data_IF_370677571078
#
_entry.id   IF_370677571078
#
_cell.length_a   1.000
_cell.length_b   1.000
_cell.length_c   1.000
_cell.angle_alpha   90.00
_cell.angle_beta   90.00
_cell.angle_gamma   90.00
#
_symmetry.space_group_name_H-M   'P 1'
#
loop_
_entity.id
_entity.type
_entity.pdbx_description
1 polymer ?
#
# COMPACT_ATOMS: atom_id res chain seq x y z
N UNK A 1 -48.77 -50.02 27.54
CA UNK A 1 -48.46 -48.22 26.69
C UNK A 1 -49.15 -47.38 27.91
N UNK A 2 -48.17 -46.66 28.26
CA UNK A 2 -48.28 -45.91 29.39
C UNK A 2 -48.32 -43.99 28.29
N UNK A 3 -49.26 -43.34 29.27
CA UNK A 3 -48.54 -42.22 28.54
C UNK A 3 -47.42 -41.43 28.96
N UNK A 4 -47.39 -40.97 28.35
CA UNK A 4 -45.84 -39.69 28.46
C UNK A 4 -46.25 -38.27 29.09
N UNK A 5 -45.86 -38.22 30.12
CA UNK A 5 -46.09 -36.73 30.83
C UNK A 5 -45.55 -35.33 29.88
N UNK A 6 -46.03 -34.49 29.97
CA UNK A 6 -45.47 -33.09 28.77
C UNK A 6 -44.64 -32.34 29.72
N UNK A 7 -43.57 -32.18 28.65
CA UNK A 7 -42.06 -31.77 29.14
C UNK A 7 -42.55 -30.17 29.58
N UNK A 8 -42.20 -29.03 30.30
CA UNK A 8 -42.23 -27.72 30.37
C UNK A 8 -41.05 -27.59 29.41
N UNK A 9 -41.77 -26.34 28.63
CA UNK A 9 -41.06 -25.63 27.41
C UNK A 9 -40.40 -24.40 27.88
N UNK A 10 -39.30 -24.59 27.85
CA UNK A 10 -38.08 -23.49 28.61
C UNK A 10 -38.17 -22.25 26.93
N UNK A 11 -38.62 -20.77 27.58
CA UNK A 11 -38.34 -19.59 26.81
C UNK A 11 -37.04 -19.00 26.89
N UNK A 12 -36.94 -18.76 25.68
CA UNK A 12 -35.79 -18.30 25.22
C UNK A 12 -35.50 -16.70 26.62
N UNK A 13 -34.74 -15.87 26.99
CA UNK A 13 -34.33 -15.30 28.01
C UNK A 13 -33.90 -13.97 26.91
N UNK A 14 -34.86 -12.84 26.23
CA UNK A 14 -34.28 -11.89 25.71
C UNK A 14 -32.86 -10.81 26.46
N UNK A 15 -31.82 -10.52 25.75
CA UNK A 15 -30.86 -9.61 26.53
C UNK A 15 -31.74 -8.20 26.96
N UNK A 16 -31.74 -7.33 27.88
CA UNK A 16 -32.22 -6.16 28.57
C UNK A 16 -31.52 -5.07 27.08
N UNK A 17 -32.52 -4.60 26.93
CA UNK A 17 -32.14 -3.20 25.88
C UNK A 17 -31.41 -1.89 27.03
N UNK A 18 -29.92 -1.48 26.83
CA UNK A 18 -29.86 -0.62 27.39
C UNK A 18 -30.71 0.68 27.03
N UNK A 19 -31.22 1.07 28.45
CA UNK A 19 -31.79 2.97 27.67
C UNK A 19 -30.90 3.41 27.40
N UNK A 20 -31.13 4.74 26.53
CA UNK A 20 -30.52 5.93 26.25
C UNK A 20 -30.68 7.20 27.25
N UNK A 21 -30.11 7.30 27.77
CA UNK A 21 -30.23 8.91 28.49
C UNK A 21 -30.99 9.74 27.88
N UNK A 22 -31.71 10.71 27.89
CA UNK A 22 -32.65 11.95 27.30
C UNK A 22 -31.77 12.94 26.96
N UNK A 23 -31.58 13.31 25.85
CA UNK A 23 -30.91 14.47 25.11
C UNK A 23 -31.52 15.70 26.30
N UNK A 24 -29.97 16.68 26.43
CA UNK A 24 -30.73 17.73 27.11
C UNK A 24 -30.55 18.80 25.84
N UNK A 25 -31.67 19.80 25.71
CA UNK A 25 -31.55 20.52 24.89
C UNK A 25 -30.55 22.20 25.57
N UNK A 26 -29.68 22.54 25.06
CA UNK A 26 -28.84 23.53 25.02
C UNK A 26 -29.80 25.11 24.99
N UNK A 27 -29.87 25.70 25.84
CA UNK A 27 -30.56 27.31 25.57
C UNK A 27 -29.36 27.97 24.94
N UNK A 28 -29.84 29.00 24.18
CA UNK A 28 -28.69 29.89 24.09
C UNK A 28 -29.02 30.71 24.59
N UNK A 29 -27.53 31.24 25.39
CA UNK A 29 -26.79 32.14 25.89
C UNK A 29 -27.20 33.73 25.19
N UNK A 30 -27.84 34.84 26.61
CA UNK A 30 -28.34 36.07 25.92
C UNK A 30 -26.88 36.74 26.20
N UNK A 31 -26.79 38.11 25.06
CA UNK A 31 -25.81 38.91 24.77
C UNK A 31 -25.92 40.14 25.94
N UNK A 32 -24.74 40.31 26.72
CA UNK A 32 -24.56 41.54 27.58
C UNK A 32 -23.54 42.66 26.50
N UNK A 33 -24.56 44.30 26.30
CA UNK A 33 -24.16 45.03 25.66
C UNK A 33 -23.44 46.20 26.75
N UNK A 34 -22.58 46.95 26.28
CA UNK A 34 -22.06 47.76 27.31
C UNK A 34 -22.27 48.87 27.99
N UNK A 35 -21.77 49.43 29.37
CA UNK A 35 -22.65 50.61 29.44
C UNK A 35 -21.40 51.50 29.71
N UNK A 36 -21.78 53.34 29.49
CA UNK A 36 -20.25 54.36 29.59
C UNK A 36 -20.90 55.03 30.34
N UNK A 37 -20.16 56.20 30.46
CA UNK A 37 -20.18 57.67 31.16
C UNK A 37 -20.17 57.39 33.13
N UNK A 38 -19.33 58.91 32.86
CA UNK A 38 -18.74 59.85 32.82
C UNK A 38 -16.92 60.82 33.92
N UNK A 39 -16.35 61.19 33.45
CA UNK A 39 -15.10 61.51 33.62
C UNK A 39 -15.31 63.02 34.91
N UNK A 40 -14.22 63.21 35.75
CA UNK A 40 -14.09 64.54 36.12
C UNK A 40 -11.99 64.46 37.18
N UNK A 41 -11.63 65.23 36.65
CA UNK A 41 -10.52 65.92 37.68
C UNK A 41 -9.53 65.26 37.28
N UNK A 42 -8.37 66.48 37.44
CA UNK A 42 -6.63 66.47 37.34
C UNK A 42 -6.18 66.88 38.38
N UNK A 43 -4.69 67.42 39.06
CA UNK A 43 -3.60 66.68 38.66
C UNK A 43 -2.49 66.53 39.63
N UNK A 44 -1.50 65.51 39.02
CA UNK A 44 0.12 65.31 39.67
C UNK A 44 0.59 64.67 40.86
N UNK A 45 1.26 63.87 41.64
CA UNK A 45 2.81 64.33 40.76
C UNK A 45 3.26 62.76 41.66
N UNK A 46 4.89 62.59 41.00
CA UNK A 46 6.26 62.24 41.10
C UNK A 46 6.18 60.24 41.09
N UNK A 47 7.08 59.67 40.30
CA UNK A 47 8.52 59.13 40.68
C UNK A 47 7.96 57.84 41.33
N UNK A 48 8.72 56.95 40.29
CA UNK A 48 9.93 56.14 40.07
C UNK A 48 10.24 55.25 41.18
N UNK A 49 10.21 53.66 41.12
CA UNK A 49 10.78 52.39 41.59
C UNK A 49 10.09 51.54 41.24
N UNK A 50 11.12 50.44 40.36
CA UNK A 50 10.25 49.10 39.66
C UNK A 50 11.63 48.27 40.02
N UNK A 51 11.81 47.24 40.20
CA UNK A 51 12.32 46.58 40.84
C UNK A 51 12.53 45.68 39.26
N UNK A 52 13.85 45.13 39.09
CA UNK A 52 14.39 44.70 37.81
C UNK A 52 14.14 42.97 37.96
N UNK A 53 13.46 42.44 37.21
CA UNK A 53 13.25 41.18 37.58
C UNK A 53 14.27 40.40 36.65
N UNK A 54 15.11 39.28 36.74
CA UNK A 54 16.37 38.70 36.07
C UNK A 54 15.95 38.21 34.98
N UNK A 55 16.19 38.92 33.97
CA UNK A 55 16.40 37.81 32.32
C UNK A 55 17.36 36.79 32.28
N UNK A 56 16.30 35.65 31.87
CA UNK A 56 16.74 34.19 31.85
C UNK A 56 17.96 34.45 30.45
N UNK A 57 18.66 33.38 31.03
CA UNK A 57 19.99 33.10 30.08
C UNK A 57 20.10 32.65 28.33
N UNK A 58 20.94 33.41 27.89
CA UNK A 58 20.92 33.10 26.24
C UNK A 58 20.50 31.76 25.65
N UNK A 59 19.52 31.12 25.01
CA UNK A 59 19.63 29.43 24.63
C UNK A 59 20.48 30.16 23.19
N UNK A 60 20.49 28.42 23.37
CA UNK A 60 21.85 27.84 21.82
C UNK A 60 21.36 28.91 20.91
N UNK A 61 22.17 28.96 19.99
CA UNK A 61 21.81 30.24 18.63
C UNK A 61 21.47 28.76 17.76
N UNK A 62 20.42 28.59 17.18
CA UNK A 62 19.75 27.99 15.68
C UNK A 62 20.42 27.97 14.95
N UNK A 63 20.79 26.89 14.04
CA UNK A 63 22.23 27.37 12.69
C UNK A 63 20.73 27.83 11.20
N UNK A 64 21.03 28.93 11.19
CA UNK A 64 20.74 29.47 9.88
C UNK A 64 20.31 28.18 8.80
N UNK A 65 19.55 28.03 8.42
CA UNK A 65 18.69 27.34 7.53
C UNK A 65 19.32 28.02 5.88
N UNK A 66 20.16 27.62 5.41
CA UNK A 66 20.32 28.15 4.00
C UNK A 66 19.05 27.70 3.21
N UNK A 67 18.06 28.81 2.68
CA UNK A 67 17.10 28.48 1.64
C UNK A 67 17.79 28.19 0.40
N UNK A 68 18.12 26.98 -0.04
CA UNK A 68 18.35 27.01 -1.50
C UNK A 68 16.90 26.85 -2.23
N UNK A 69 16.59 28.28 -2.56
CA UNK A 69 16.16 28.83 -3.61
C UNK A 69 16.67 28.47 -4.56
N UNK A 70 16.07 28.01 -5.58
CA UNK A 70 16.96 28.16 -7.16
C UNK A 70 17.41 26.95 -7.55
N UNK A 71 16.55 25.94 -8.12
CA UNK A 71 16.52 24.89 -8.59
C UNK A 71 14.96 24.74 -9.90
N UNK A 72 14.44 25.84 -10.18
CA UNK A 72 13.23 25.97 -10.96
C UNK A 72 14.03 27.12 -12.00
N UNK A 73 14.37 26.31 -13.38
CA UNK A 73 14.63 26.79 -14.48
C UNK A 73 15.51 25.73 -14.94
N UNK A 74 15.44 24.42 -15.72
CA UNK A 74 16.44 23.71 -16.51
C UNK A 74 15.47 22.65 -16.84
N UNK A 75 14.11 22.61 -17.14
CA UNK A 75 13.16 21.56 -17.99
C UNK A 75 12.55 21.93 -18.82
N UNK A 76 12.69 22.95 -19.75
CA UNK A 76 11.83 23.12 -20.76
C UNK A 76 12.52 23.42 -22.15
N UNK A 77 13.68 22.49 -22.21
CA UNK A 77 14.74 22.43 -23.75
C UNK A 77 15.36 21.08 -23.98
N UNK A 78 14.43 20.27 -22.93
CA UNK A 78 14.61 18.65 -23.27
C UNK A 78 13.41 17.85 -24.48
N UNK A 79 12.59 18.46 -24.18
CA UNK A 79 11.03 17.89 -24.51
C UNK A 79 11.13 17.81 -25.87
N UNK A 80 11.84 19.03 -26.75
CA UNK A 80 11.71 18.92 -27.96
C UNK A 80 12.85 18.38 -29.23
N UNK A 81 13.84 17.50 -28.42
CA UNK A 81 14.76 16.66 -28.81
C UNK A 81 14.50 15.35 -29.70
N UNK A 82 13.31 14.62 -28.23
CA UNK A 82 13.51 13.31 -28.65
C UNK A 82 12.13 13.14 -29.39
N UNK A 83 11.52 14.17 -30.10
CA UNK A 83 10.60 14.18 -30.92
C UNK A 83 11.14 13.80 -32.13
N UNK A 84 12.26 14.29 -32.73
CA UNK A 84 12.95 14.49 -34.01
C UNK A 84 13.77 13.35 -34.69
N UNK A 85 13.91 12.20 -33.48
CA UNK A 85 14.40 11.11 -34.27
C UNK A 85 14.42 9.80 -34.52
N UNK A 86 12.94 9.55 -34.23
CA UNK A 86 12.24 8.43 -34.58
C UNK A 86 11.04 8.52 -35.95
N UNK A 87 11.37 9.50 -36.47
CA UNK A 87 9.98 10.26 -37.51
C UNK A 87 11.14 9.95 -38.82
N UNK A 88 12.10 10.12 -39.32
CA UNK A 88 12.78 10.19 -40.33
C UNK A 88 13.55 9.14 -40.93
N UNK A 89 13.78 7.96 -40.61
CA UNK A 89 14.24 6.76 -41.29
C UNK A 89 13.12 6.01 -42.13
N UNK A 90 11.94 6.22 -42.15
CA UNK A 90 10.84 5.05 -42.90
C UNK A 90 9.99 5.82 -43.97
N UNK A 91 11.04 7.22 -43.91
CA UNK A 91 10.22 8.10 -45.36
C UNK A 91 10.77 8.26 -46.73
N UNK A 92 11.62 7.58 -47.06
CA UNK A 92 12.42 7.29 -48.39
C UNK A 92 12.89 6.38 -49.02
N UNK A 93 11.86 5.04 -48.96
CA UNK A 93 11.99 4.12 -50.14
C UNK A 93 10.54 3.69 -50.60
N UNK A 94 10.80 4.80 -51.57
CA UNK A 94 9.00 3.69 -52.58
C UNK A 94 9.71 2.83 -53.62
N UNK A 95 7.72 2.17 -53.72
CA UNK A 95 8.34 1.03 -54.69
C UNK A 95 6.89 0.00 -54.27
N UNK A 96 5.64 -0.04 -54.24
CA UNK A 96 4.91 0.05 -55.78
C UNK A 96 5.21 -1.72 -55.88
N UNK A 97 4.31 -2.83 -56.25
CA UNK A 97 2.75 -2.97 -56.74
C UNK A 97 2.09 -4.27 -56.18
N UNK A 98 1.12 -4.44 -55.73
CA UNK A 98 0.20 -5.97 -56.10
C UNK A 98 -0.58 -6.69 -55.02
N UNK A 99 -1.84 -5.80 -54.84
CA UNK A 99 -3.08 -6.39 -54.93
C UNK A 99 -2.59 -8.00 -54.93
N UNK A 100 -3.85 -8.72 -54.13
CA UNK A 100 -5.32 -8.64 -53.97
C UNK A 100 -5.65 -9.72 -52.50
N UNK A 101 -6.92 -9.37 -52.36
CA UNK A 101 -7.73 -10.19 -51.52
C UNK A 101 -7.92 -11.36 -50.31
N UNK A 102 -8.15 -11.08 -49.25
CA UNK A 102 -9.58 -11.37 -48.80
C UNK A 102 -9.68 -12.84 -48.50
N UNK A 103 -10.17 -13.81 -47.69
CA UNK A 103 -10.84 -14.77 -47.78
C UNK A 103 -10.98 -15.09 -46.19
N UNK A 104 -12.05 -14.79 -45.09
CA UNK A 104 -12.39 -14.71 -44.17
C UNK A 104 -13.50 -15.70 -43.65
N UNK A 105 -13.52 -16.59 -42.67
CA UNK A 105 -14.80 -17.19 -42.38
C UNK A 105 -14.31 -18.63 -42.54
N UNK A 106 -13.97 -20.01 -41.34
CA UNK A 106 -15.68 -20.60 -40.83
C UNK A 106 -15.32 -21.91 -40.74
N UNK A 107 -15.92 -22.76 -40.34
CA UNK A 107 -15.64 -24.24 -39.54
C UNK A 107 -16.36 -25.83 -39.86
N UNK A 108 -15.74 -26.52 -40.61
CA UNK A 108 -16.88 -27.96 -40.86
C UNK A 108 -16.64 -28.53 -40.03
N UNK A 109 -17.72 -29.12 -39.12
CA UNK A 109 -17.61 -30.13 -38.24
C UNK A 109 -18.60 -30.90 -38.97
N UNK A 110 -18.10 -32.67 -38.64
CA UNK A 110 -18.95 -33.47 -39.32
C UNK A 110 -18.23 -34.43 -38.06
N UNK A 111 -19.64 -35.12 -37.78
CA UNK A 111 -19.66 -35.97 -36.44
C UNK A 111 -19.70 -38.06 -37.28
N UNK A 112 -19.41 -38.82 -36.52
CA UNK A 112 -19.79 -40.31 -36.20
C UNK A 112 -20.26 -41.06 -37.75
N UNK A 113 -19.26 -42.12 -37.60
CA UNK A 113 -19.72 -43.21 -36.48
C UNK A 113 -19.16 -44.72 -37.32
N UNK A 114 -18.39 -45.50 -36.38
CA UNK A 114 -18.31 -47.11 -36.24
C UNK A 114 -17.26 -47.80 -37.41
N UNK A 115 -16.77 -48.98 -37.80
CA UNK A 115 -16.45 -49.90 -36.08
C UNK A 115 -14.61 -50.65 -36.96
N UNK A 116 -14.50 -50.74 -35.84
CA UNK A 116 -13.33 -51.88 -35.78
C UNK A 116 -13.80 -53.27 -35.79
N UNK A 117 -13.24 -54.27 -35.30
CA UNK A 117 -11.58 -54.57 -35.61
C UNK A 117 -11.34 -56.12 -36.65
N UNK A 118 -9.98 -56.45 -37.03
CA UNK A 118 -9.35 -57.50 -37.23
C UNK A 118 -7.79 -57.42 -37.11
N UNK A 119 -7.39 -58.13 -36.33
CA UNK A 119 -5.65 -58.36 -36.35
C UNK A 119 -4.91 -59.00 -37.56
N UNK A 120 -3.62 -58.70 -38.10
CA UNK A 120 -2.74 -58.66 -37.16
C UNK A 120 -1.56 -58.71 -38.34
N UNK A 121 -0.05 -58.75 -38.51
CA UNK A 121 1.08 -57.95 -38.39
C UNK A 121 1.58 -57.91 -40.03
N UNK A 122 3.11 -56.55 -39.61
CA UNK A 122 3.72 -57.19 -40.09
C UNK A 122 4.84 -55.54 -40.82
N UNK A 123 5.89 -55.62 -39.82
CA UNK A 123 7.37 -54.37 -39.83
C UNK A 123 7.26 -53.61 -41.14
N UNK A 124 7.12 -52.14 -40.54
CA UNK A 124 7.91 -50.85 -40.78
C UNK A 124 8.75 -50.22 -40.14
N UNK A 125 9.41 -49.69 -40.10
CA UNK A 125 10.66 -48.82 -39.39
C UNK A 125 9.76 -47.76 -38.94
N UNK A 126 9.37 -47.17 -38.35
CA UNK A 126 8.39 -45.50 -37.86
C UNK A 126 9.59 -44.53 -36.78
N UNK A 127 9.89 -43.90 -37.03
CA UNK A 127 10.20 -42.44 -36.71
C UNK A 127 10.98 -42.50 -34.97
N UNK A 128 11.94 -42.17 -34.33
CA UNK A 128 12.57 -41.61 -33.37
C UNK A 128 10.88 -40.61 -33.25
N UNK A 129 10.78 -40.44 -31.95
CA UNK A 129 9.96 -39.60 -31.40
C UNK A 129 10.53 -38.58 -30.79
N UNK A 130 10.55 -37.04 -30.86
CA UNK A 130 11.14 -36.24 -30.06
C UNK A 130 10.99 -36.74 -29.64
N UNK A 131 11.93 -37.16 -28.17
CA UNK A 131 11.19 -37.02 -26.74
C UNK A 131 11.67 -35.34 -26.41
N UNK A 132 9.84 -35.03 -25.99
CA UNK A 132 9.88 -33.18 -25.44
C UNK A 132 10.70 -33.87 -23.94
N UNK A 133 11.63 -32.42 -23.80
CA UNK A 133 12.17 -32.56 -22.41
C UNK A 133 10.97 -32.32 -21.52
N UNK A 134 11.11 -33.34 -20.43
CA UNK A 134 9.89 -32.86 -19.44
C UNK A 134 10.41 -31.55 -18.65
N UNK A 135 9.40 -31.00 -18.23
CA UNK A 135 9.80 -29.36 -17.68
C UNK A 135 10.60 -29.43 -16.38
N UNK A 136 11.51 -28.65 -16.47
CA UNK A 136 12.31 -28.76 -15.47
C UNK A 136 11.68 -28.34 -13.81
N UNK A 137 12.10 -29.30 -13.31
CA UNK A 137 11.60 -29.26 -12.06
C UNK A 137 11.32 -27.72 -11.65
N UNK A 138 10.36 -27.32 -11.60
CA UNK A 138 10.11 -25.62 -10.50
C UNK A 138 10.88 -26.21 -9.06
N UNK A 139 11.79 -25.12 -8.69
CA UNK A 139 12.33 -25.10 -7.41
C UNK A 139 11.46 -25.30 -6.28
N UNK A 140 11.31 -25.62 -5.26
CA UNK A 140 10.23 -25.62 -3.83
C UNK A 140 9.98 -24.44 -3.65
N UNK A 141 9.26 -23.90 -3.24
CA UNK A 141 8.67 -22.39 -3.37
C UNK A 141 9.74 -21.86 -1.90
N UNK A 142 10.03 -20.89 -1.67
CA UNK A 142 10.73 -20.33 -0.69
C UNK A 142 9.90 -20.47 0.61
N UNK A 143 10.78 -20.49 1.30
CA UNK A 143 10.35 -21.00 2.87
C UNK A 143 9.27 -19.33 3.79
N UNK A 144 8.61 -19.12 4.35
CA UNK A 144 7.99 -18.18 5.16
C UNK A 144 8.63 -17.95 6.38
N UNK A 145 9.57 -16.59 6.14
CA UNK A 145 9.79 -15.90 7.40
C UNK A 145 9.42 -15.07 8.43
N UNK A 146 8.85 -15.30 9.55
CA UNK A 146 8.12 -14.49 10.26
C UNK A 146 8.73 -13.56 10.74
N UNK A 147 8.56 -12.36 10.91
CA UNK A 147 8.92 -11.18 11.60
C UNK A 147 7.39 -10.23 12.38
N UNK A 148 7.04 -11.04 13.92
CA UNK A 148 5.89 -9.58 14.19
C UNK A 148 6.41 -9.09 14.86
N UNK A 149 5.56 -7.66 15.19
CA UNK A 149 5.78 -6.99 15.90
C UNK A 149 6.53 -5.35 15.67
N UNK A 150 6.89 -5.59 14.69
CA UNK A 150 7.87 -4.24 14.04
C UNK A 150 7.49 -3.12 14.10
N UNK A 151 7.97 -1.82 14.95
CA UNK A 151 7.59 -0.92 15.35
C UNK A 151 8.17 0.51 13.89
N UNK A 152 7.83 0.45 13.26
CA UNK A 152 8.13 1.57 12.18
C UNK A 152 7.43 2.86 12.49
N UNK A 153 8.51 3.54 13.03
CA UNK A 153 8.52 4.89 13.00
C UNK A 153 8.41 5.86 12.22
N UNK A 154 7.57 7.05 11.61
CA UNK A 154 7.13 7.89 11.09
C UNK A 154 8.97 8.57 10.53
N UNK A 155 8.99 8.34 9.53
CA UNK A 155 10.13 9.27 8.86
C UNK A 155 11.30 7.89 8.67
N UNK A 156 10.98 6.47 9.22
CA UNK A 156 11.61 5.49 8.87
C UNK A 156 11.36 4.76 8.06
N UNK A 157 12.25 3.34 7.43
CA UNK A 157 12.27 2.83 6.54
C UNK A 157 12.60 1.32 6.93
N UNK A 158 12.11 -0.12 6.08
CA UNK A 158 12.76 -1.29 6.62
C UNK A 158 13.20 -2.03 4.85
N UNK A 159 14.48 -2.31 4.98
CA UNK A 159 15.14 -3.49 3.36
C UNK A 159 14.52 -4.64 3.80
N UNK A 160 12.96 -4.81 2.96
CA UNK A 160 12.29 -6.38 2.60
C UNK A 160 13.64 -7.40 2.76
N UNK A 161 14.52 -7.36 2.25
CA UNK A 161 15.44 -8.39 1.96
C UNK A 161 16.34 -8.16 2.69
N UNK A 162 16.21 -7.85 4.48
CA UNK A 162 17.21 -7.75 5.04
C UNK A 162 16.50 -8.61 5.95
N UNK A 163 17.73 -9.57 6.75
CA UNK A 163 17.32 -10.81 7.96
C UNK A 163 16.54 -10.09 8.99
N UNK A 164 17.11 -8.77 9.77
CA UNK A 164 16.37 -8.04 10.72
C UNK A 164 14.91 -7.26 10.87
N UNK A 165 15.03 -6.90 9.19
CA UNK A 165 13.93 -6.45 9.06
C UNK A 165 14.10 -5.00 10.18
N UNK A 166 15.26 -4.55 10.29
CA UNK A 166 15.72 -3.51 11.43
C UNK A 166 14.61 -1.88 10.97
N UNK A 167 13.54 -1.31 11.39
CA UNK A 167 13.67 -0.13 11.09
C UNK A 167 15.18 1.14 11.32
N UNK A 168 15.13 1.76 9.81
CA UNK A 168 16.53 2.82 9.86
C UNK A 168 15.94 4.14 9.94
N UNK A 169 16.11 5.44 9.49
CA UNK A 169 16.21 6.28 9.43
C UNK A 169 15.97 6.90 7.66
N UNK A 170 15.18 7.27 7.25
CA UNK A 170 15.43 7.67 5.89
C UNK A 170 14.32 6.85 4.85
N UNK A 171 13.94 7.63 3.49
CA UNK A 171 12.57 7.51 3.14
C UNK A 171 12.94 6.49 1.73
N UNK A 172 14.07 6.53 1.34
CA UNK A 172 14.73 6.51 0.01
C UNK A 172 14.86 4.50 0.09
N UNK A 173 14.19 3.70 0.59
CA UNK A 173 13.94 2.08 0.44
C UNK A 173 13.02 1.32 0.35
N UNK A 174 12.85 0.13 0.41
CA UNK A 174 11.58 -1.05 -0.17
C UNK A 174 10.29 -0.18 1.01
N UNK A 175 10.35 -0.20 2.19
CA UNK A 175 9.37 0.50 2.55
C UNK A 175 9.46 1.25 3.64
N UNK A 176 8.77 2.69 3.75
CA UNK A 176 8.71 3.29 4.41
C UNK A 176 7.22 3.53 5.41
N UNK A 177 7.27 3.94 6.40
CA UNK A 177 6.43 4.64 6.67
C UNK A 177 6.28 6.33 6.77
N UNK A 178 5.56 7.07 6.43
CA UNK A 178 5.53 8.48 6.82
C UNK A 178 4.52 9.05 6.87
N UNK A 179 4.29 10.04 7.64
CA UNK A 179 2.96 11.01 8.36
C UNK A 179 3.11 12.40 7.57
N UNK A 180 2.91 12.98 7.14
CA UNK A 180 2.65 14.27 6.10
C UNK A 180 2.01 15.45 7.55
N UNK A 181 2.65 16.22 8.07
CA UNK A 181 2.49 17.44 8.79
C UNK A 181 1.45 18.55 8.26
N UNK A 182 0.81 18.08 6.96
CA UNK A 182 0.00 19.11 6.16
C UNK A 182 -1.18 18.75 6.14
N UNK A 183 -1.31 17.19 6.22
CA UNK A 183 -2.60 16.53 5.94
C UNK A 183 -3.18 15.89 6.99
N UNK A 184 -2.53 15.39 8.57
CA UNK A 184 -2.53 14.91 9.25
C UNK A 184 -2.40 13.07 8.87
N UNK A 185 -2.13 12.82 7.33
CA UNK A 185 -2.39 11.27 6.76
C UNK A 185 -0.81 10.57 7.36
N UNK A 186 -1.27 9.42 7.53
CA UNK A 186 0.08 8.60 7.28
C UNK A 186 -0.21 7.36 6.45
N UNK A 187 1.06 6.79 5.49
CA UNK A 187 1.04 5.87 4.25
C UNK A 187 2.31 5.04 5.02
N UNK A 188 2.11 3.56 4.37
CA UNK A 188 3.03 3.15 3.99
C UNK A 188 3.23 3.53 2.47
N UNK A 189 5.02 3.98 2.28
CA UNK A 189 5.20 3.79 0.88
C UNK A 189 6.27 3.18 0.37
N UNK A 190 6.62 3.70 -1.38
CA UNK A 190 8.58 3.06 -1.81
C UNK A 190 8.10 3.67 -2.91
N UNK A 191 9.57 3.66 -3.36
CA UNK A 191 10.17 3.80 -4.59
C UNK A 191 10.43 3.33 -5.91
N UNK A 192 10.64 1.94 -5.37
CA UNK A 192 10.60 0.54 -6.51
C UNK A 192 9.76 -0.33 -6.04
N UNK A 193 9.44 -0.57 -4.72
CA UNK A 193 8.78 -2.06 -4.40
C UNK A 193 7.76 -1.40 -4.54
N UNK A 194 6.62 -2.37 -5.02
CA UNK A 194 5.60 -2.38 -5.08
C UNK A 194 4.44 -2.98 -4.69
N UNK A 195 3.50 -2.12 -4.11
CA UNK A 195 2.37 -2.81 -2.84
C UNK A 195 1.12 -3.30 -3.57
N UNK A 196 0.53 -4.15 -3.14
CA UNK A 196 -0.85 -4.54 -3.28
C UNK A 196 -1.95 -4.57 -2.05
N UNK A 197 -2.80 -4.03 -1.55
CA UNK A 197 -3.63 -4.24 -0.80
C UNK A 197 -4.83 -4.68 -0.83
N UNK A 198 -4.59 -5.89 0.15
CA UNK A 198 -5.95 -6.27 -0.21
C UNK A 198 -7.00 -6.25 0.16
N UNK A 199 -8.28 -7.37 -0.65
CA UNK A 199 -9.28 -7.05 -0.08
C UNK A 199 -9.61 -7.36 1.37
N UNK A 200 -10.73 -6.81 2.06
CA UNK A 200 -11.02 -6.89 3.20
C UNK A 200 -11.28 -8.39 3.77
N UNK A 201 -10.87 -9.13 4.43
CA UNK A 201 -10.93 -10.59 4.97
C UNK A 201 -10.61 -11.44 3.75
N UNK A 202 -10.01 -11.44 3.47
CA UNK A 202 -8.76 -12.30 1.93
C UNK A 202 -7.46 -12.77 2.74
N UNK A 203 -7.32 -13.61 2.93
CA UNK A 203 -6.28 -14.20 3.24
C UNK A 203 -4.87 -13.85 2.26
N UNK A 204 -3.62 -13.13 2.80
CA UNK A 204 -2.63 -13.03 1.90
C UNK A 204 -1.53 -14.21 2.18
N UNK A 205 -1.09 -14.74 0.83
CA UNK A 205 -0.30 -15.63 0.85
C UNK A 205 0.78 -15.35 -0.18
N UNK A 206 1.62 -16.05 -0.28
CA UNK A 206 3.10 -15.67 -1.58
C UNK A 206 2.21 -16.11 -2.84
N UNK A 207 1.02 -16.92 -3.04
CA UNK A 207 0.50 -17.27 -4.14
C UNK A 207 -0.39 -16.26 -4.27
N UNK A 208 -0.88 -15.35 -3.47
CA UNK A 208 -1.34 -14.30 -4.03
C UNK A 208 -1.22 -12.91 -3.63
N UNK A 209 -0.18 -12.79 -3.13
CA UNK A 209 0.72 -11.82 -3.78
C UNK A 209 1.58 -12.17 -4.99
N UNK A 210 2.03 -13.06 -5.45
CA UNK A 210 2.61 -13.14 -6.40
C UNK A 210 1.71 -12.65 -7.95
N UNK A 211 0.28 -13.24 -7.80
CA UNK A 211 -0.91 -13.55 -9.08
C UNK A 211 -1.77 -11.72 -8.70
N UNK A 212 -1.88 -10.89 -7.33
CA UNK A 212 -2.31 -9.71 -7.72
C UNK A 212 -1.44 -8.51 -7.92
N UNK A 213 -2.36 -7.58 -9.27
CA UNK A 213 -1.44 -6.91 -10.07
C UNK A 213 -2.38 -5.54 -9.74
N UNK A 214 -3.22 -5.62 -8.68
CA UNK A 214 -3.54 -4.21 -8.63
C UNK A 214 -2.47 -3.04 -7.91
N UNK A 215 -1.51 -3.32 -8.25
CA UNK A 215 -0.29 -2.21 -7.84
C UNK A 215 -0.66 -0.88 -7.52
N UNK A 216 0.11 -0.78 -6.48
CA UNK A 216 -0.03 0.64 -6.16
C UNK A 216 1.56 1.08 -5.37
N UNK A 217 1.85 2.43 -5.09
CA UNK A 217 3.25 2.18 -4.66
C UNK A 217 3.16 3.31 -3.15
N UNK A 218 1.56 3.66 -2.43
CA UNK A 218 1.09 4.00 -1.32
C UNK A 218 0.14 3.56 -0.70
N UNK A 219 -0.17 3.33 0.48
CA UNK A 219 -1.21 2.72 1.20
C UNK A 219 -1.33 3.42 2.25
N UNK A 220 -2.17 4.51 2.36
CA UNK A 220 -2.85 5.15 3.45
C UNK A 220 -2.95 4.60 4.57
N UNK A 221 -2.73 4.88 5.50
CA UNK A 221 -3.58 4.44 6.90
C UNK A 221 -4.83 4.18 7.56
N UNK A 222 -5.65 5.28 6.88
CA UNK A 222 -6.81 5.77 7.18
C UNK A 222 -8.04 4.70 6.29
N UNK A 223 -7.11 3.68 5.67
CA UNK A 223 -7.66 2.18 4.63
C UNK A 223 -7.50 0.95 5.41
N UNK A 224 -6.88 0.94 6.75
CA UNK A 224 -6.50 0.18 6.92
C UNK A 224 -7.08 -0.10 8.50
N UNK A 225 -7.29 -1.36 8.67
CA UNK A 225 -7.50 -1.47 9.79
C UNK A 225 -7.40 -2.62 10.65
N UNK A 226 -7.03 -3.05 11.74
CA UNK A 226 -6.30 -4.19 12.42
C UNK A 226 -6.39 -5.24 12.21
N UNK A 227 -5.54 -6.22 11.06
CA UNK A 227 -5.39 -7.73 10.29
C UNK A 227 -5.52 -6.95 8.85
N UNK A 228 -5.72 -5.84 8.54
CA UNK A 228 -5.70 -5.74 7.18
C UNK A 228 -4.63 -6.41 6.56
N UNK A 229 -4.06 -6.44 5.66
CA UNK A 229 -2.94 -7.14 4.73
C UNK A 229 -2.58 -6.64 3.24
N UNK A 230 -1.78 -6.42 3.30
CA UNK A 230 -1.34 -5.95 1.85
C UNK A 230 -0.03 -7.07 1.25
N UNK A 231 0.22 -6.84 -0.16
CA UNK A 231 2.06 -7.74 -0.44
C UNK A 231 2.77 -6.24 -1.11
N UNK A 232 4.32 -6.58 -0.54
CA UNK A 232 5.18 -6.11 -0.82
C UNK A 232 5.99 -6.49 -1.65
N UNK A 233 6.64 -6.15 -2.58
CA UNK A 233 7.20 -7.06 -4.43
C UNK A 233 8.27 -6.05 -4.33
N UNK A 234 9.52 -6.60 -4.23
CA UNK A 234 11.01 -6.32 -4.64
C UNK A 234 11.09 -7.20 -6.10
N UNK A 235 12.49 -6.94 -6.49
CA UNK A 235 13.08 -7.90 -7.36
C UNK A 235 13.21 -8.92 -7.36
N UNK A 236 13.31 -10.18 -6.03
CA UNK A 236 13.78 -11.03 -6.01
C UNK A 236 12.71 -11.42 -4.80
N UNK A 237 12.02 -10.65 -3.59
CA UNK A 237 11.58 -10.97 -2.41
C UNK A 237 10.17 -10.33 -2.75
N UNK A 238 9.27 -10.94 -1.70
CA UNK A 238 7.93 -11.13 -1.65
C UNK A 238 7.63 -11.08 -0.34
N UNK A 239 7.06 -9.54 0.44
CA UNK A 239 6.67 -9.71 1.99
C UNK A 239 4.92 -9.75 1.99
N UNK A 240 4.72 -10.53 2.55
CA UNK A 240 2.70 -10.07 3.37
C UNK A 240 2.96 -9.39 4.83
N UNK A 241 2.25 -7.90 4.91
CA UNK A 241 2.52 -7.26 5.61
C UNK A 241 1.25 -7.49 6.28
N UNK A 242 1.01 -7.83 7.48
CA UNK A 242 -0.11 -7.86 8.53
C UNK A 242 -0.21 -6.20 8.81
N UNK A 243 -0.99 -5.39 9.24
CA UNK A 243 -1.23 -4.26 9.74
C UNK A 243 -1.93 -4.53 11.11
N UNK A 244 -1.26 -4.11 12.29
CA UNK A 244 -1.49 -4.33 13.75
C UNK A 244 -2.85 -2.70 14.12
N UNK A 245 -1.63 -1.82 14.22
CA UNK A 245 -2.45 -0.57 14.79
C UNK A 245 -1.38 0.66 14.12
N UNK A 246 -1.76 1.78 14.17
CA UNK A 246 -0.94 3.20 14.52
C UNK A 246 -0.79 3.42 15.88
N UNK A 247 -0.07 4.14 16.62
CA UNK A 247 -0.04 4.82 17.51
C UNK A 247 -1.00 6.18 17.92
N UNK A 248 -1.35 6.31 18.75
CA UNK A 248 -2.17 7.22 19.04
C UNK A 248 -1.27 8.59 18.89
N UNK A 249 -2.63 9.78 18.75
CA UNK A 249 -1.77 10.98 18.89
C UNK A 249 -1.64 11.55 20.11
N UNK A 250 -2.04 10.52 21.38
CA UNK A 250 -1.29 10.98 22.82
C UNK A 250 0.07 10.86 22.88
N UNK A 251 0.40 9.46 22.16
CA UNK A 251 1.80 9.11 22.50
C UNK A 251 3.14 10.06 22.17
N UNK A 252 4.25 9.31 22.64
CA UNK A 252 5.21 10.31 22.82
C UNK A 252 5.87 10.04 21.45
N UNK A 253 5.34 9.39 20.52
CA UNK A 253 6.12 8.71 18.99
C UNK A 253 5.21 8.44 17.74
N UNK A 254 5.39 8.49 16.49
CA UNK A 254 4.39 8.17 15.55
C UNK A 254 4.86 7.04 14.89
N UNK A 255 4.08 6.58 14.86
CA UNK A 255 4.59 4.54 14.42
C UNK A 255 3.72 4.14 13.86
N UNK A 256 3.48 2.97 13.23
CA UNK A 256 3.29 1.73 12.92
C UNK A 256 3.43 0.63 13.19
N UNK A 257 2.59 -0.58 13.94
CA UNK A 257 3.03 -1.90 14.44
C UNK A 257 2.34 -2.43 13.23
N UNK A 258 3.72 -3.65 12.60
CA UNK A 258 2.83 -4.51 11.36
C UNK A 258 3.67 -5.75 12.28
N UNK A 259 3.07 -6.60 11.53
CA UNK A 259 3.70 -8.26 11.45
C UNK A 259 3.99 -8.42 9.76
N UNK A 260 5.57 -9.04 9.59
CA UNK A 260 5.79 -9.26 8.38
C UNK A 260 6.17 -10.45 8.28
N UNK A 261 5.83 -10.92 7.52
CA UNK A 261 6.00 -12.73 6.24
C UNK A 261 7.30 -12.78 5.08
N UNK A 262 8.34 -12.83 5.26
CA UNK A 262 9.10 -12.60 4.03
C UNK A 262 9.18 -13.83 3.28
N UNK A 263 9.42 -13.69 2.21
CA UNK A 263 9.80 -15.16 0.74
C UNK A 263 10.84 -14.63 0.39
N UNK A 264 12.18 -14.73 0.66
CA UNK A 264 13.46 -14.39 -0.16
C UNK A 264 13.31 -15.31 -1.42
N UNK A 265 13.87 -14.34 -1.97
CA UNK A 265 13.88 -15.37 -3.55
C UNK A 265 13.15 -15.80 -4.40
N UNK A 266 11.87 -15.04 -3.98
CA UNK A 266 10.55 -16.01 -4.17
C UNK A 266 10.31 -15.44 -5.89
N UNK A 267 10.66 -14.40 -6.74
CA UNK A 267 11.06 -14.27 -7.53
C UNK A 267 12.49 -14.86 -8.14
N UNK A 268 12.42 -15.47 -9.50
CA UNK A 268 13.42 -15.93 -10.36
C UNK A 268 14.37 -14.57 -11.09
N UNK A 269 15.61 -14.38 -11.12
CA UNK A 269 15.86 -13.36 -11.58
C UNK A 269 15.67 -13.18 -13.39
N UNK A 270 15.66 -12.53 -14.24
CA UNK A 270 15.19 -12.62 -15.00
C UNK A 270 16.34 -12.49 -15.76
N UNK A 271 16.71 -13.34 -16.62
CA UNK A 271 18.03 -13.64 -17.58
C UNK A 271 18.29 -12.46 -18.55
N UNK A 272 17.92 -11.08 -18.38
CA UNK A 272 18.68 -10.46 -19.15
C UNK A 272 19.89 -9.52 -18.02
N UNK A 273 20.91 -9.67 -17.97
CA UNK A 273 22.01 -9.18 -17.85
C UNK A 273 23.34 -9.71 -18.45
#
# INVERSE_FOLDING_TARGET
MQPAAPQPQVQPVQPAYMQQPPAQHQQPAPHQQPAQHPAYGYPQQQQQHSYAAPQPPPGPQQPKRKTKRNVLLATLAALVVIAGAVGATLALTGGKDGKDDVGKSGPSVSTSTTAAPVDNPTDGPTADTPTTPAPTTSAPPPSPESHPGIQLADGYHVVIGDPDLKPTEGLDEDMYYYCSSMASECHFGADVTKFVLLDQGEKGSLDTCLKDTRYTREIEVARLSAGSQFCATTDSTVALITFQHASKSTEASTYAVIDVTVWRNAIPPTDDQ
#
